data_IF_836802668385
#
_entry.id   IF_836802668385
#
_cell.length_a   1.000
_cell.length_b   1.000
_cell.length_c   1.000
_cell.angle_alpha   90.00
_cell.angle_beta   90.00
_cell.angle_gamma   90.00
#
_symmetry.space_group_name_H-M   'P 1'
#
loop_
_entity.id
_entity.type
_entity.pdbx_description
1 polymer ?
#
# COMPACT_ATOMS: atom_id res chain seq x y z
N UNK A 1 14.04 44.55 13.63
CA UNK A 1 13.95 43.06 13.61
C UNK A 1 13.02 42.13 13.52
N UNK A 2 12.83 41.27 12.78
CA UNK A 2 11.69 40.81 12.64
C UNK A 2 12.31 39.32 11.72
N UNK A 3 12.72 38.10 12.77
CA UNK A 3 13.29 37.14 12.22
C UNK A 3 12.23 36.44 11.59
N UNK A 4 11.88 36.33 10.64
CA UNK A 4 10.71 35.20 10.11
C UNK A 4 11.25 33.88 10.04
N UNK A 5 11.10 33.37 11.19
CA UNK A 5 10.85 31.48 11.34
C UNK A 5 10.43 30.70 10.19
N UNK A 6 11.43 30.69 8.93
CA UNK A 6 10.86 29.84 8.35
C UNK A 6 11.71 28.84 8.65
N UNK A 7 10.86 27.81 9.53
CA UNK A 7 10.39 26.25 9.63
C UNK A 7 10.32 25.81 8.17
N UNK A 8 11.56 25.84 7.18
CA UNK A 8 11.17 24.98 6.40
C UNK A 8 11.98 23.67 7.30
N UNK A 9 10.72 22.81 7.63
CA UNK A 9 11.39 21.36 8.06
C UNK A 9 11.37 21.07 7.01
N UNK A 10 12.51 20.52 6.23
CA UNK A 10 12.41 19.95 4.85
C UNK A 10 13.32 18.13 5.85
N UNK A 11 12.11 17.55 5.85
CA UNK A 11 12.11 16.44 6.76
C UNK A 11 12.18 15.16 5.21
N UNK A 12 13.67 15.07 5.43
CA UNK A 12 14.80 14.20 4.44
C UNK A 12 13.98 13.11 4.62
N UNK A 13 12.82 12.75 4.21
CA UNK A 13 11.89 11.27 3.83
C UNK A 13 12.98 9.99 3.19
N UNK A 14 13.88 9.71 4.29
CA UNK A 14 14.76 8.95 3.80
C UNK A 14 13.58 7.77 3.68
N UNK A 15 12.67 7.26 2.63
CA UNK A 15 12.22 5.74 2.97
C UNK A 15 10.99 6.19 2.20
N UNK A 16 10.35 7.09 1.62
CA UNK A 16 8.95 7.36 0.71
C UNK A 16 9.29 6.53 0.00
N UNK A 17 9.37 5.25 -0.31
CA UNK A 17 9.06 4.38 -1.91
C UNK A 17 7.36 4.67 -2.05
N UNK A 18 7.01 4.09 -3.32
CA UNK A 18 5.37 3.72 -3.49
C UNK A 18 5.63 2.77 -4.42
N UNK A 19 4.60 1.80 -4.17
CA UNK A 19 4.22 0.56 -5.07
C UNK A 19 2.70 0.22 -5.39
N UNK A 20 2.83 -0.72 -6.52
CA UNK A 20 1.20 -0.94 -6.55
C UNK A 20 1.20 -2.78 -6.70
N UNK A 21 0.00 -2.56 -6.32
CA UNK A 21 0.27 -4.30 -6.20
C UNK A 21 -0.60 -4.60 -7.38
N UNK A 22 -1.27 -4.09 -7.87
CA UNK A 22 -2.16 -4.64 -9.62
C UNK A 22 -1.41 -3.73 -10.46
N UNK A 23 -0.79 -4.31 -11.51
CA UNK A 23 -0.53 -3.05 -12.71
C UNK A 23 -2.34 -3.73 -13.41
N UNK A 24 -2.42 -2.16 -14.09
CA UNK A 24 -3.74 -1.87 -14.87
C UNK A 24 -3.71 -3.09 -16.14
N UNK A 25 -2.82 -3.00 -16.56
CA UNK A 25 -3.32 -4.08 -17.97
C UNK A 25 -2.97 -5.51 -17.47
N UNK A 26 -2.98 -5.77 -16.50
CA UNK A 26 -3.21 -7.68 -15.93
C UNK A 26 -4.64 -7.54 -15.53
N UNK A 27 -5.53 -6.60 -15.39
CA UNK A 27 -6.82 -6.17 -14.71
C UNK A 27 -7.41 -5.89 -15.93
N UNK A 28 -7.64 -5.64 -17.15
CA UNK A 28 -7.94 -5.03 -18.59
C UNK A 28 -9.08 -6.54 -18.99
N UNK A 29 -8.74 -8.00 -18.44
CA UNK A 29 -9.60 -9.19 -18.42
C UNK A 29 -10.81 -9.68 -17.98
N UNK A 30 -10.57 -8.62 -16.80
CA UNK A 30 -11.62 -9.02 -15.48
C UNK A 30 -13.18 -8.65 -15.51
N UNK A 31 -13.35 -7.70 -16.29
CA UNK A 31 -14.72 -6.79 -16.38
C UNK A 31 -15.24 -6.45 -15.36
N UNK A 32 -14.00 -5.91 -14.48
CA UNK A 32 -14.44 -5.20 -13.24
C UNK A 32 -14.79 -3.55 -13.64
N UNK A 33 -14.73 -2.91 -14.33
CA UNK A 33 -15.02 -1.72 -14.12
C UNK A 33 -13.76 -0.54 -14.57
N UNK A 34 -13.69 0.34 -14.67
CA UNK A 34 -12.53 1.40 -14.80
C UNK A 34 -12.43 2.00 -13.45
N UNK A 35 -13.70 2.33 -12.59
CA UNK A 35 -13.48 2.56 -10.82
C UNK A 35 -12.81 1.55 -10.37
N UNK A 36 -13.00 0.11 -10.55
CA UNK A 36 -11.99 -1.01 -10.04
C UNK A 36 -10.97 -0.67 -10.48
N UNK A 37 -10.21 -1.16 -11.53
CA UNK A 37 -9.09 -0.76 -11.83
C UNK A 37 -8.68 0.10 -11.49
N UNK A 38 -8.55 1.53 -11.56
CA UNK A 38 -8.30 2.69 -10.88
C UNK A 38 -7.82 2.79 -9.45
N UNK A 39 -8.80 1.93 -8.98
CA UNK A 39 -8.09 2.24 -7.49
C UNK A 39 -6.98 0.85 -7.04
N UNK A 40 -7.32 -0.35 -7.93
CA UNK A 40 -6.28 -1.64 -7.63
C UNK A 40 -4.91 -1.01 -8.21
N UNK A 41 -4.59 -0.77 -9.06
CA UNK A 41 -3.83 0.08 -9.59
C UNK A 41 -3.18 1.41 -9.14
N UNK A 42 -3.78 1.82 -8.03
CA UNK A 42 -3.25 2.86 -7.65
C UNK A 42 -1.67 2.41 -6.45
N UNK A 43 -0.78 3.90 -6.55
CA UNK A 43 0.72 3.82 -5.81
C UNK A 43 0.15 3.53 -4.52
N UNK A 44 0.82 2.41 -3.44
CA UNK A 44 0.91 2.85 -2.32
C UNK A 44 2.16 3.60 -1.75
N UNK A 45 1.99 4.86 -1.22
CA UNK A 45 2.99 5.53 -1.51
C UNK A 45 4.08 4.86 0.57
N UNK A 46 4.60 3.83 0.31
CA UNK A 46 5.31 2.97 1.50
C UNK A 46 6.17 2.23 1.36
N UNK A 47 7.51 2.17 2.22
CA UNK A 47 8.58 1.58 1.87
C UNK A 47 8.13 0.03 1.41
N UNK A 48 9.04 -0.12 -0.14
CA UNK A 48 8.63 -1.24 -0.58
C UNK A 48 8.37 -2.55 -0.46
N UNK A 49 9.11 -2.85 0.51
CA UNK A 49 9.92 -4.25 1.28
C UNK A 49 8.43 -4.57 1.89
N UNK A 50 7.50 -3.51 1.84
CA UNK A 50 5.97 -4.04 2.67
C UNK A 50 5.47 -4.84 1.68
N UNK A 51 5.52 -4.81 0.10
CA UNK A 51 5.09 -5.55 -0.73
C UNK A 51 5.40 -7.01 -0.62
N UNK A 52 6.49 -7.03 -0.23
CA UNK A 52 6.80 -8.58 -0.22
C UNK A 52 5.99 -9.46 1.05
N UNK A 53 5.24 -8.21 1.44
CA UNK A 53 3.53 -9.22 3.03
C UNK A 53 2.22 -9.29 1.97
N UNK A 54 2.48 -9.18 0.32
CA UNK A 54 1.45 -9.80 -0.16
C UNK A 54 1.15 -11.53 -0.26
N UNK A 55 2.50 -11.90 0.11
CA UNK A 55 2.37 -14.17 0.91
C UNK A 55 2.05 -13.65 2.39
N UNK A 56 0.89 -14.45 2.34
CA UNK A 56 0.72 -14.78 3.73
C UNK A 56 2.59 -15.85 4.13
N UNK A 57 2.46 -15.79 5.69
CA UNK A 57 3.55 -15.97 6.08
C UNK A 57 3.85 -15.15 7.64
N UNK A 58 4.85 -16.42 8.18
CA UNK A 58 5.51 -15.18 9.67
C UNK A 58 6.43 -14.82 9.21
N UNK A 59 6.34 -12.84 9.69
CA UNK A 59 7.93 -12.64 9.23
C UNK A 59 8.46 -12.17 10.79
N UNK A 60 9.90 -12.72 10.59
CA UNK A 60 10.94 -12.61 11.54
C UNK A 60 11.46 -11.22 11.58
N UNK A 61 12.59 -11.31 12.90
CA UNK A 61 12.88 -10.01 12.95
C UNK A 61 13.77 -9.94 11.25
N UNK A 62 13.48 -8.17 11.07
CA UNK A 62 14.44 -7.78 10.10
C UNK A 62 15.76 -7.61 10.18
N UNK A 63 16.28 -8.07 12.01
CA UNK A 63 17.57 -7.98 12.30
C UNK A 63 17.90 -6.44 11.93
N UNK A 64 17.51 -5.62 11.40
CA UNK A 64 18.06 -4.14 11.39
C UNK A 64 17.02 -3.38 11.75
N UNK A 65 17.57 -2.98 12.40
CA UNK A 65 16.62 -2.28 14.00
C UNK A 65 16.55 -0.63 13.12
N UNK A 66 17.19 0.15 12.25
CA UNK A 66 17.07 1.28 11.21
C UNK A 66 16.11 0.51 10.43
N UNK A 67 16.07 -0.44 9.25
CA UNK A 67 14.84 -0.58 8.42
C UNK A 67 13.85 -1.24 9.53
N UNK A 68 13.18 -1.79 10.18
CA UNK A 68 12.81 -1.70 11.42
C UNK A 68 11.56 -0.78 11.56
N UNK A 69 12.68 0.56 11.98
CA UNK A 69 12.22 2.08 12.72
C UNK A 69 11.46 2.68 11.22
N UNK A 70 12.61 2.53 9.90
CA UNK A 70 12.12 3.16 8.85
C UNK A 70 10.59 2.94 7.97
N UNK A 71 10.66 1.46 8.35
CA UNK A 71 8.92 0.80 7.69
C UNK A 71 7.87 1.04 8.75
N UNK A 72 8.10 1.11 9.92
CA UNK A 72 7.14 1.45 11.62
C UNK A 72 6.92 2.94 11.28
N UNK A 73 7.47 3.93 11.16
CA UNK A 73 7.87 5.08 11.10
C UNK A 73 6.71 5.41 9.92
N UNK A 74 5.93 6.60 9.89
CA UNK A 74 5.48 7.79 8.89
C UNK A 74 3.44 6.88 8.80
N UNK A 75 3.52 7.30 7.54
CA UNK A 75 2.42 7.13 7.14
C UNK A 75 1.67 6.24 6.29
N UNK A 76 2.53 4.96 6.47
CA UNK A 76 2.33 3.80 5.64
C UNK A 76 0.70 3.05 6.15
N UNK A 77 0.50 2.47 7.29
CA UNK A 77 -0.62 1.99 7.68
C UNK A 77 -1.56 2.70 6.90
N UNK A 78 -1.87 4.43 7.47
CA UNK A 78 -2.91 5.03 7.18
C UNK A 78 -3.23 5.08 5.49
N UNK A 79 -2.21 5.05 4.66
CA UNK A 79 -1.86 4.91 3.08
C UNK A 79 -3.03 3.37 2.56
N UNK A 80 -2.27 2.61 3.28
CA UNK A 80 -2.22 1.17 3.42
C UNK A 80 -3.67 0.97 3.66
N UNK A 81 -4.39 1.49 4.84
CA UNK A 81 -6.24 1.64 4.81
C UNK A 81 -6.56 2.08 4.17
N UNK A 82 -6.16 3.47 3.80
CA UNK A 82 -6.78 4.17 2.74
C UNK A 82 -6.84 3.81 1.47
N UNK A 83 -6.27 2.55 0.82
CA UNK A 83 -6.06 1.73 -0.48
C UNK A 83 -6.99 0.76 -0.15
N UNK A 84 -7.17 0.09 0.53
CA UNK A 84 -8.03 -1.05 1.21
C UNK A 84 -9.52 -0.49 1.09
N UNK A 85 -9.76 0.68 1.93
CA UNK A 85 -11.29 1.43 1.67
C UNK A 85 -11.77 1.89 0.44
N UNK A 86 -11.08 2.17 -0.23
CA UNK A 86 -11.12 2.55 -1.92
C UNK A 86 -11.63 1.25 -2.94
N UNK A 87 -10.75 0.46 -2.72
CA UNK A 87 -10.74 -0.50 -3.44
C UNK A 87 -12.21 -1.81 -2.81
N UNK A 88 -12.12 -1.43 -1.68
CA UNK A 88 -13.25 -2.10 -1.04
C UNK A 88 -14.71 -1.53 -1.23
N UNK A 89 -14.48 0.03 -1.94
CA UNK A 89 -15.58 0.39 -2.12
C UNK A 89 -16.06 0.30 -3.73
N UNK A 90 -15.12 0.70 -4.48
CA UNK A 90 -15.20 0.99 -6.20
C UNK A 90 -14.97 -0.28 -6.55
N UNK A 91 -14.54 -1.71 -6.08
CA UNK A 91 -14.85 -2.71 -6.41
C UNK A 91 -15.51 -3.87 -5.67
N UNK A 92 -16.45 -3.23 -5.06
CA UNK A 92 -18.10 -3.73 -4.30
C UNK A 92 -18.68 -5.16 -5.25
N UNK A 93 -18.75 -6.14 -4.74
CA UNK A 93 -19.53 -7.37 -5.49
C UNK A 93 -18.37 -7.54 -6.42
N UNK A 94 -17.53 -6.99 -6.87
CA UNK A 94 -16.18 -7.95 -8.46
C UNK A 94 -15.61 -8.96 -7.38
N UNK A 95 -14.98 -9.62 -8.32
CA UNK A 95 -14.10 -10.95 -8.04
C UNK A 95 -13.11 -10.53 -9.08
N UNK A 96 -11.35 -11.32 -8.67
CA UNK A 96 -10.51 -11.06 -9.97
C UNK A 96 -10.71 -12.71 -10.09
N UNK A 97 -10.57 -12.65 -11.69
CA UNK A 97 -10.16 -14.22 -12.34
C UNK A 97 -11.05 -15.05 -11.86
N UNK A 98 -10.95 -16.94 -12.23
CA UNK A 98 -11.84 -17.30 -12.10
C UNK A 98 -12.17 -18.25 -10.50
N UNK A 99 -10.85 -17.63 -9.84
CA UNK A 99 -10.66 -18.25 -8.65
C UNK A 99 -12.33 -17.29 -7.62
N UNK A 100 -12.88 -16.60 -8.14
CA UNK A 100 -13.49 -15.71 -7.30
C UNK A 100 -12.49 -14.86 -6.17
N UNK A 101 -11.54 -14.15 -6.18
CA UNK A 101 -10.59 -13.89 -5.32
C UNK A 101 -11.27 -12.04 -5.71
N UNK A 102 -11.40 -12.09 -3.81
CA UNK A 102 -11.89 -10.55 -3.46
C UNK A 102 -10.62 -9.44 -3.87
N UNK A 103 -11.07 -8.60 -4.83
CA UNK A 103 -9.97 -7.59 -4.65
C UNK A 103 -9.05 -6.65 -4.02
N UNK A 104 -9.28 -6.55 -2.85
CA UNK A 104 -8.69 -5.97 -1.82
C UNK A 104 -8.01 -7.68 -1.05
N UNK A 105 -7.94 -8.93 -1.38
CA UNK A 105 -6.95 -9.77 -0.76
C UNK A 105 -5.81 -9.54 -0.40
N UNK A 106 -4.55 -9.02 -1.53
CA UNK A 106 -3.37 -8.68 -1.35
C UNK A 106 -3.09 -7.62 -0.66
N UNK A 107 -3.78 -6.38 -0.62
CA UNK A 107 -3.46 -5.52 0.50
C UNK A 107 -4.04 -5.76 1.86
N UNK A 108 -5.04 -6.94 2.25
CA UNK A 108 -5.29 -7.57 3.90
C UNK A 108 -3.86 -8.31 4.10
N UNK A 109 -3.13 -9.09 3.08
CA UNK A 109 -2.62 -9.35 3.65
C UNK A 109 -1.12 -8.84 4.10
N UNK A 110 -0.74 -7.63 3.19
CA UNK A 110 -0.21 -6.66 3.59
C UNK A 110 -0.37 -6.06 4.84
N UNK A 111 -2.03 -6.17 5.47
CA UNK A 111 -1.97 -4.78 6.33
C UNK A 111 -1.78 -6.54 7.80
N UNK A 112 -2.05 -7.60 7.29
CA UNK A 112 -2.37 -8.63 8.30
C UNK A 112 -0.62 -9.28 8.77
N UNK A 113 0.32 -8.86 7.65
CA UNK A 113 2.12 -9.09 8.25
C UNK A 113 2.35 -7.47 8.59
N UNK A 114 1.40 -6.86 8.81
CA UNK A 114 2.18 -5.74 9.58
C UNK A 114 1.84 -5.63 10.61
N UNK A 115 0.45 -6.17 11.31
CA UNK A 115 0.22 -6.40 12.51
C UNK A 115 0.71 -7.42 13.71
#
# INVERSE_FOLDING_TARGET
MAILKHFVALDIFLGMGAFRIYDAADLDNNDIGDACVNSLSADIACNTYIRSFMRLGYRGSLENVTLTDVIRAGTCPGRLRRWFKTVSKDCAGKSLGSSGTVPQQYGGYIWAGWN
#
